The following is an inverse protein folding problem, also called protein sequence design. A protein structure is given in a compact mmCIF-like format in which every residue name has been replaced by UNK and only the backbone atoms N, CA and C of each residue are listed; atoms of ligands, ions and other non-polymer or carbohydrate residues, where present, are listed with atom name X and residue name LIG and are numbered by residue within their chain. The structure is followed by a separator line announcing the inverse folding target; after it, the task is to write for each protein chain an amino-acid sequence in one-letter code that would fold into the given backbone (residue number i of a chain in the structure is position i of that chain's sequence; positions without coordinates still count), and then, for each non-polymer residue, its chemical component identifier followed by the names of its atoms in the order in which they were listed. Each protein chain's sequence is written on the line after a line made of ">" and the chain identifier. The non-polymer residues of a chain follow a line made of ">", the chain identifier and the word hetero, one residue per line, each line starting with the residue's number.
data_IF_759799155172
#
_entry.id   IF_759799155172
#
_cell.length_a   1.000
_cell.length_b   1.000
_cell.length_c   1.000
_cell.angle_alpha   90.00
_cell.angle_beta   90.00
_cell.angle_gamma   90.00
#
_symmetry.space_group_name_H-M   'P 1'
#
loop_
_entity.id
_entity.type
_entity.pdbx_description
1 polymer ?
#
# COMPACT_ATOMS: atom_id res chain seq x y z
N UNK A 1 17.88 -5.56 -6.61
CA UNK A 1 18.54 -4.41 -7.78
C UNK A 1 19.18 -3.83 -7.45
N UNK A 2 20.17 -3.43 -8.98
CA UNK A 2 21.22 -2.40 -8.10
C UNK A 2 20.14 -0.64 -7.89
N UNK A 3 20.82 0.02 -7.78
CA UNK A 3 20.82 1.35 -7.31
C UNK A 3 20.32 2.00 -9.08
N UNK A 4 19.19 2.98 -9.12
CA UNK A 4 18.98 3.65 -9.79
C UNK A 4 19.03 3.21 -11.60
N UNK A 5 18.31 2.17 -11.48
CA UNK A 5 18.45 1.34 -12.74
C UNK A 5 16.41 0.80 -13.22
N UNK A 6 15.22 1.58 -12.30
CA UNK A 6 14.12 2.01 -12.72
C UNK A 6 13.96 2.98 -13.31
N UNK A 7 12.95 3.54 -14.28
CA UNK A 7 12.71 4.59 -14.64
C UNK A 7 11.19 5.09 -14.62
N UNK A 8 10.64 4.14 -14.25
CA UNK A 8 9.45 4.49 -13.48
C UNK A 8 8.97 3.19 -12.40
N UNK A 9 8.17 3.64 -11.61
CA UNK A 9 7.94 2.79 -10.55
C UNK A 9 5.60 3.01 -10.63
N UNK A 10 5.23 2.21 -10.14
CA UNK A 10 3.79 1.98 -10.00
C UNK A 10 3.67 1.16 -9.02
N UNK A 11 3.40 1.85 -7.68
CA UNK A 11 2.71 1.19 -6.34
C UNK A 11 1.14 1.58 -5.67
N UNK A 12 0.59 -0.13 -5.53
CA UNK A 12 -0.60 -0.08 -5.08
C UNK A 12 -0.83 -1.14 -3.48
N UNK A 13 -0.48 -0.09 -2.99
CA UNK A 13 -0.04 -0.53 -1.67
C UNK A 13 -0.61 -0.78 -0.42
N UNK A 14 -1.55 -2.13 0.75
CA UNK A 14 -1.84 -1.58 1.27
C UNK A 14 -3.17 -0.71 1.47
N UNK A 15 -4.07 -0.78 2.27
CA UNK A 15 -4.49 0.36 2.31
C UNK A 15 -5.47 0.18 3.69
N UNK A 16 -4.91 -0.69 4.34
CA UNK A 16 -5.11 -1.32 5.95
C UNK A 16 -6.37 -0.87 5.73
N UNK A 17 -7.43 -1.58 5.32
CA UNK A 17 -9.15 -1.85 5.87
C UNK A 17 -9.82 -3.09 5.67
N UNK A 18 -8.99 -4.14 6.27
CA UNK A 18 -9.22 -5.22 6.20
C UNK A 18 -9.74 -5.75 8.02
N UNK A 19 -10.94 -4.89 8.33
CA UNK A 19 -11.21 -4.59 10.47
C UNK A 19 -11.90 -5.82 10.59
N UNK A 20 -12.67 -6.58 10.16
CA UNK A 20 -13.24 -7.73 10.62
C UNK A 20 -14.74 -7.42 10.16
N UNK A 21 -15.48 -6.19 9.25
CA UNK A 21 -16.60 -5.32 8.90
C UNK A 21 -16.84 -6.20 7.69
N UNK A 22 -18.65 -5.83 7.88
CA UNK A 22 -18.95 -6.42 6.60
C UNK A 22 -20.09 -5.56 5.72
N UNK A 23 -20.10 -5.71 4.46
CA UNK A 23 -20.70 -4.99 3.44
C UNK A 23 -21.73 -6.18 2.63
N UNK A 24 -22.52 -5.44 1.38
CA UNK A 24 -23.31 -6.05 0.93
C UNK A 24 -22.91 -5.60 -1.17
N UNK A 25 -22.49 -6.76 -1.53
CA UNK A 25 -22.41 -7.07 -2.23
C UNK A 25 -23.49 -7.85 -3.25
N UNK A 26 -23.69 -7.59 -4.20
CA UNK A 26 -25.05 -8.26 -5.32
C UNK A 26 -26.43 -8.70 -4.33
N UNK A 27 -26.50 -7.91 -3.18
CA UNK A 27 -27.67 -8.30 -2.14
C UNK A 27 -26.99 -9.22 -1.20
N UNK A 28 -25.96 -9.88 -1.38
CA UNK A 28 -25.65 -10.44 -0.58
C UNK A 28 -24.78 -10.16 0.80
N UNK A 29 -24.51 -10.30 2.19
CA UNK A 29 -23.56 -10.02 3.13
C UNK A 29 -22.40 -10.36 2.73
N UNK A 30 -21.15 -9.72 2.57
CA UNK A 30 -19.74 -10.56 2.75
C UNK A 30 -18.87 -9.71 3.14
N UNK A 31 -17.72 -10.22 3.76
CA UNK A 31 -16.40 -9.68 4.11
C UNK A 31 -15.64 -8.52 3.52
N UNK A 32 -15.33 -7.41 4.06
CA UNK A 32 -14.87 -6.64 3.87
C UNK A 32 -13.11 -7.27 4.18
N UNK A 33 -12.83 -7.98 4.78
CA UNK A 33 -11.25 -7.93 4.81
C UNK A 33 -10.82 -8.88 3.10
N UNK A 34 -10.03 -8.80 3.05
CA UNK A 34 -9.37 -8.48 1.58
C UNK A 34 -8.40 -9.12 2.10
N UNK A 35 -7.19 -9.65 3.13
CA UNK A 35 -6.44 -10.25 3.59
C UNK A 35 -6.02 -10.05 5.29
N UNK A 36 -5.04 -10.97 5.56
CA UNK A 36 -3.84 -10.57 6.71
C UNK A 36 -2.68 -9.26 6.20
N UNK A 37 -2.65 -9.36 5.32
CA UNK A 37 -1.39 -8.01 5.11
C UNK A 37 -2.25 -6.82 4.36
N UNK A 38 -3.46 -6.60 4.92
CA UNK A 38 -3.99 -5.35 4.54
C UNK A 38 -5.09 -5.16 6.11
N UNK A 39 -4.38 -5.78 6.93
CA UNK A 39 -4.66 -5.57 8.56
C UNK A 39 -4.51 -4.35 8.70
N UNK A 40 -5.41 -3.50 9.59
CA UNK A 40 -3.99 -2.32 10.20
C UNK A 40 -2.92 -2.62 11.16
N UNK A 41 -1.75 -2.91 12.06
CA UNK A 41 -1.44 -2.54 12.67
C UNK A 41 -1.19 -1.68 13.40
N UNK A 42 -1.51 -0.47 13.43
CA UNK A 42 -1.61 0.75 14.14
C UNK A 42 -1.08 2.14 12.96
N UNK A 43 -1.32 2.94 13.62
CA UNK A 43 -0.71 4.28 12.73
C UNK A 43 0.89 4.40 12.27
N UNK A 44 1.84 4.03 13.50
CA UNK A 44 2.73 4.39 13.64
C UNK A 44 3.37 2.87 12.88
N UNK A 45 2.89 1.71 13.09
CA UNK A 45 3.88 0.42 12.44
C UNK A 45 2.97 0.66 11.02
N UNK A 46 2.01 1.14 10.70
CA UNK A 46 1.42 1.54 9.31
C UNK A 46 2.17 2.36 8.48
N UNK A 47 3.04 3.49 8.98
CA UNK A 47 3.47 4.53 9.00
C UNK A 47 5.28 4.07 8.71
N UNK A 48 5.33 3.12 9.47
CA UNK A 48 6.95 2.52 9.56
C UNK A 48 6.90 1.83 8.14
N UNK A 49 6.03 0.75 8.06
CA UNK A 49 5.61 0.09 6.73
C UNK A 49 5.95 0.91 5.49
N UNK A 50 5.26 1.65 5.30
CA UNK A 50 5.35 3.03 4.13
C UNK A 50 6.63 3.23 4.02
N UNK A 51 7.36 3.93 4.87
CA UNK A 51 8.57 4.54 4.92
C UNK A 51 9.56 3.31 4.62
N UNK A 52 9.21 1.99 4.85
CA UNK A 52 10.57 0.91 4.77
C UNK A 52 10.51 0.89 3.18
N UNK A 53 8.98 0.71 2.44
CA UNK A 53 9.15 0.21 1.16
C UNK A 53 9.16 1.27 0.09
N UNK A 54 8.83 2.70 0.65
CA UNK A 54 9.29 3.88 0.10
C UNK A 54 10.82 3.84 -0.41
N UNK A 55 11.55 3.95 0.78
CA UNK A 55 13.06 3.94 0.90
C UNK A 55 13.51 3.01 -0.63
N UNK A 56 13.28 2.02 -0.01
CA UNK A 56 13.59 0.99 -1.12
C UNK A 56 13.48 1.35 -3.11
N UNK A 57 12.02 1.56 -3.08
CA UNK A 57 12.03 2.47 -4.46
C UNK A 57 12.61 3.77 -4.86
N UNK A 58 12.80 4.60 -3.65
CA UNK A 58 13.83 5.65 -3.74
C UNK A 58 15.32 5.08 -4.41
N UNK A 59 15.87 4.34 -3.84
CA UNK A 59 17.18 4.05 -4.01
C UNK A 59 17.31 3.05 -5.00
N UNK A 60 16.36 2.61 -5.54
CA UNK A 60 16.40 1.80 -7.49
C UNK A 60 15.70 2.62 -8.36
N UNK A 61 14.95 3.59 -8.02
CA UNK A 61 14.69 5.23 -9.04
C UNK A 61 15.64 5.50 -9.44
N UNK A 62 15.61 5.86 -10.70
CA UNK A 62 16.58 6.78 -11.28
C UNK A 62 16.80 8.41 -10.70
N UNK A 63 17.37 9.02 -11.00
CA UNK A 63 17.40 10.41 -10.89
C UNK A 63 16.46 11.79 -11.39
N UNK A 64 16.07 10.87 -12.60
CA UNK A 64 14.77 11.86 -13.35
C UNK A 64 13.70 10.72 -13.39
N UNK A 65 13.71 9.66 -12.37
CA UNK A 65 12.66 8.60 -12.62
C UNK A 65 11.03 9.15 -11.74
N UNK A 66 10.27 8.55 -12.32
CA UNK A 66 8.94 8.96 -11.84
C UNK A 66 8.31 7.68 -10.62
N UNK A 67 7.66 8.48 -10.18
CA UNK A 67 6.93 6.80 -8.80
C UNK A 67 5.11 7.79 -8.78
N UNK A 68 4.42 6.42 -8.92
CA UNK A 68 2.96 6.81 -9.05
C UNK A 68 2.74 5.69 -7.67
N UNK A 69 1.95 6.22 -6.75
CA UNK A 69 1.43 5.29 -5.58
C UNK A 69 -0.33 5.95 -5.26
N UNK A 70 -1.09 4.91 -5.40
CA UNK A 70 -2.20 5.17 -5.34
C UNK A 70 -2.62 4.81 -3.71
N UNK A 71 -3.68 5.26 -3.32
CA UNK A 71 -4.11 5.27 -2.29
C UNK A 71 -5.98 6.00 -2.03
N UNK A 72 -6.22 5.62 -0.65
CA UNK A 72 -7.47 6.56 -0.13
C UNK A 72 -7.25 7.37 1.08
N UNK A 73 -8.17 8.34 1.59
CA UNK A 73 -8.03 9.48 2.11
C UNK A 73 -8.46 8.06 3.35
N UNK A 74 -7.82 7.95 4.34
CA UNK A 74 -8.23 7.19 5.78
C UNK A 74 -7.41 7.59 6.50
N UNK A 75 -8.17 8.29 7.46
CA UNK A 75 -7.51 8.75 8.98
C UNK A 75 -8.49 8.43 9.81
#
# INVERSE_FOLDING_TARGET
>A
MEPATVDTIFADPPYFLSNGGTTCKSGRRTTVDKGTWDRSRGIEENHAFNCAWLRECQRVLKKDGTIWVSGTPHV
#
